data_IF_459306347696
#
_entry.id   IF_459306347696
#
_cell.length_a   1.000
_cell.length_b   1.000
_cell.length_c   1.000
_cell.angle_alpha   90.00
_cell.angle_beta   90.00
_cell.angle_gamma   90.00
#
_symmetry.space_group_name_H-M   'P 1'
#
loop_
_entity.id
_entity.type
_entity.pdbx_description
1 polymer ?
#
# COMPACT_ATOMS: atom_id res chain seq x y z
N UNK A 1 -3.50 28.91 -16.21
CA UNK A 1 -4.34 28.69 -17.31
C UNK A 1 -4.14 27.23 -17.52
N UNK A 2 -3.20 26.11 -17.52
CA UNK A 2 -3.24 24.71 -17.70
C UNK A 2 -3.93 23.87 -16.80
N UNK A 3 -3.86 24.58 -15.21
CA UNK A 3 -4.41 24.55 -13.75
C UNK A 3 -6.02 24.35 -14.41
N UNK A 4 -6.23 25.57 -14.72
CA UNK A 4 -7.68 25.91 -15.65
C UNK A 4 -8.54 24.77 -16.02
N UNK A 5 -7.49 24.03 -17.11
CA UNK A 5 -8.35 23.42 -17.76
C UNK A 5 -8.27 21.66 -17.35
N UNK A 6 -7.25 22.08 -16.34
CA UNK A 6 -6.97 20.30 -15.52
C UNK A 6 -8.35 20.54 -14.50
N UNK A 7 -8.27 21.75 -13.50
CA UNK A 7 -10.03 21.91 -12.55
C UNK A 7 -11.07 21.75 -13.48
N UNK A 8 -10.92 22.07 -14.89
CA UNK A 8 -12.63 21.90 -15.72
C UNK A 8 -12.82 20.30 -15.81
N UNK A 9 -12.00 19.19 -16.18
CA UNK A 9 -11.89 18.24 -16.01
C UNK A 9 -12.10 17.69 -15.02
N UNK A 10 -11.49 17.56 -13.59
CA UNK A 10 -11.89 17.18 -12.34
C UNK A 10 -13.11 17.39 -12.18
N UNK A 11 -13.76 18.82 -11.78
CA UNK A 11 -15.20 19.05 -11.94
C UNK A 11 -16.04 18.30 -12.86
N UNK A 12 -15.87 18.33 -14.64
CA UNK A 12 -16.54 17.13 -14.55
C UNK A 12 -16.42 15.60 -14.25
N UNK A 13 -15.74 15.13 -13.67
CA UNK A 13 -15.58 13.93 -13.03
C UNK A 13 -16.26 14.00 -11.79
N UNK A 14 -16.52 15.23 -11.01
CA UNK A 14 -17.39 14.94 -9.91
C UNK A 14 -18.61 15.00 -10.37
N UNK A 15 -18.90 16.23 -11.28
CA UNK A 15 -20.26 15.89 -11.48
C UNK A 15 -21.08 14.47 -12.25
N UNK A 16 -20.02 13.87 -12.50
CA UNK A 16 -20.11 12.41 -13.23
C UNK A 16 -20.31 13.05 -14.98
N UNK A 17 -20.09 13.75 -15.39
CA UNK A 17 -20.06 14.08 -17.02
C UNK A 17 -19.14 13.36 -17.44
N UNK A 18 -17.80 13.01 -16.86
CA UNK A 18 -17.04 12.38 -17.04
C UNK A 18 -16.63 11.31 -16.43
N UNK A 19 -16.75 9.99 -16.53
CA UNK A 19 -15.99 8.43 -15.99
C UNK A 19 -15.18 7.54 -16.23
N UNK A 20 -14.86 6.69 -15.74
CA UNK A 20 -13.77 5.95 -15.95
C UNK A 20 -13.43 5.14 -16.95
N UNK A 21 -12.52 4.98 -17.84
CA UNK A 21 -12.48 5.07 -19.41
C UNK A 21 -13.11 5.57 -20.40
N UNK A 22 -14.04 7.17 -19.91
CA UNK A 22 -14.09 7.97 -20.61
C UNK A 22 -13.36 8.77 -21.34
N UNK A 23 -13.41 8.56 -22.82
CA UNK A 23 -12.15 9.18 -23.58
C UNK A 23 -12.10 10.95 -24.12
N UNK A 24 -10.77 11.31 -23.27
CA UNK A 24 -11.51 13.19 -23.22
C UNK A 24 -11.53 13.42 -24.96
N UNK A 25 -11.65 14.72 -25.71
CA UNK A 25 -11.49 15.36 -26.82
C UNK A 25 -10.49 14.98 -27.20
N UNK A 26 -9.68 14.74 -28.82
CA UNK A 26 -8.50 15.26 -29.01
C UNK A 26 -7.91 16.43 -28.67
N UNK A 27 -6.65 16.55 -28.50
CA UNK A 27 -5.65 18.22 -28.23
C UNK A 27 -6.35 19.38 -29.28
N UNK A 28 -6.45 18.97 -30.39
CA UNK A 28 -6.76 19.69 -31.13
C UNK A 28 -8.37 20.44 -31.21
N UNK A 29 -9.10 19.75 -30.84
CA UNK A 29 -10.97 19.80 -29.74
C UNK A 29 -10.22 20.67 -28.95
N UNK A 30 -9.45 20.32 -27.83
CA UNK A 30 -9.56 20.85 -26.86
C UNK A 30 -8.66 22.30 -26.78
N UNK A 31 -7.84 22.37 -27.84
CA UNK A 31 -7.80 23.65 -28.39
C UNK A 31 -8.62 25.14 -28.35
N UNK A 32 -9.75 24.18 -29.38
CA UNK A 32 -10.86 25.03 -30.08
C UNK A 32 -12.06 25.44 -28.64
N UNK A 33 -12.16 24.45 -27.33
CA UNK A 33 -13.23 24.34 -26.64
C UNK A 33 -12.73 25.33 -25.45
N UNK A 34 -11.29 25.46 -25.26
CA UNK A 34 -10.72 26.00 -24.24
C UNK A 34 -9.76 27.43 -24.40
N UNK A 35 -9.99 27.97 -26.01
CA UNK A 35 -9.37 28.69 -26.95
C UNK A 35 -7.80 28.55 -26.50
N UNK A 36 -7.03 28.16 -25.93
CA UNK A 36 -5.94 27.90 -25.32
C UNK A 36 -4.94 27.59 -26.65
N UNK A 37 -3.92 27.46 -26.47
CA UNK A 37 -2.15 27.17 -27.07
C UNK A 37 -2.32 25.45 -27.51
N UNK A 38 -1.74 24.35 -28.12
CA UNK A 38 -1.68 23.74 -28.19
C UNK A 38 -0.83 23.24 -26.70
N UNK A 39 0.22 24.15 -26.55
CA UNK A 39 1.52 23.75 -25.43
C UNK A 39 0.47 23.71 -24.05
N UNK A 40 -0.41 24.42 -23.89
CA UNK A 40 -1.13 24.99 -22.76
C UNK A 40 -1.87 23.59 -22.83
N UNK A 41 -2.82 23.11 -23.83
CA UNK A 41 -3.80 21.40 -23.67
C UNK A 41 -2.75 19.99 -23.43
N UNK A 42 -1.09 20.57 -23.95
CA UNK A 42 -0.31 19.33 -23.56
C UNK A 42 0.01 19.35 -21.98
N UNK A 43 0.36 20.52 -21.33
CA UNK A 43 1.06 20.87 -20.45
C UNK A 43 -0.49 20.04 -19.10
N UNK A 44 -1.53 20.75 -19.45
CA UNK A 44 -3.02 20.00 -18.66
C UNK A 44 -2.72 18.62 -18.67
N UNK A 45 -2.85 17.78 -19.86
CA UNK A 45 -2.83 16.45 -20.14
C UNK A 45 -1.69 15.62 -19.14
N UNK A 46 -0.49 15.95 -19.55
CA UNK A 46 0.67 16.05 -18.83
C UNK A 46 0.25 16.16 -17.05
N UNK A 47 -0.21 17.20 -16.74
CA UNK A 47 -0.65 17.44 -15.15
C UNK A 47 -1.43 16.51 -15.10
N UNK A 48 -2.36 16.68 -15.08
CA UNK A 48 -3.82 15.54 -15.48
C UNK A 48 -3.21 14.04 -15.23
N UNK A 49 -2.13 13.58 -16.13
CA UNK A 49 -1.23 12.13 -16.28
C UNK A 49 -0.63 11.92 -15.03
N UNK A 50 -0.11 12.88 -14.49
CA UNK A 50 0.95 12.75 -13.57
C UNK A 50 0.40 12.41 -12.22
N UNK A 51 -0.74 13.49 -12.14
CA UNK A 51 -1.94 13.12 -10.62
C UNK A 51 -2.63 11.84 -11.26
N UNK A 52 -2.23 10.81 -12.11
CA UNK A 52 -3.26 9.87 -11.81
C UNK A 52 -4.69 9.95 -12.13
N UNK A 53 -5.35 11.09 -12.89
CA UNK A 53 -6.47 11.02 -13.62
C UNK A 53 -6.62 10.59 -14.49
N UNK A 54 -6.02 10.99 -15.33
CA UNK A 54 -5.71 10.15 -16.92
C UNK A 54 -4.87 9.15 -16.77
N UNK A 55 -5.05 8.63 -17.79
CA UNK A 55 -3.86 7.61 -18.72
C UNK A 55 -3.84 8.09 -20.67
N UNK A 56 -2.72 8.32 -20.85
CA UNK A 56 -2.64 8.17 -22.27
C UNK A 56 -2.16 7.06 -23.00
N UNK A 57 -3.14 6.58 -23.59
CA UNK A 57 -3.03 5.08 -24.68
C UNK A 57 -2.62 5.60 -25.74
N UNK A 58 -1.39 4.54 -27.08
CA UNK A 58 -0.98 4.76 -28.03
C UNK A 58 -1.77 3.83 -28.76
N UNK A 59 -1.26 4.14 -30.42
CA UNK A 59 -2.07 3.68 -31.34
C UNK A 59 -3.27 4.20 -31.93
N UNK A 60 -4.00 3.58 -32.71
CA UNK A 60 -4.82 4.13 -33.66
C UNK A 60 -6.42 4.28 -32.67
N UNK A 61 -6.89 3.80 -31.92
CA UNK A 61 -7.81 4.44 -30.94
C UNK A 61 -7.05 5.05 -29.67
N UNK A 62 -5.67 5.21 -30.12
CA UNK A 62 -4.98 6.14 -28.45
C UNK A 62 -5.45 7.55 -28.12
N UNK A 63 -5.06 7.56 -27.66
CA UNK A 63 -5.76 9.15 -26.75
C UNK A 63 -5.45 9.39 -25.11
N UNK A 64 -6.42 10.40 -24.72
CA UNK A 64 -6.42 10.44 -23.20
C UNK A 64 -7.42 9.88 -22.84
N UNK A 65 -7.41 9.00 -21.96
CA UNK A 65 -8.94 8.74 -21.02
C UNK A 65 -8.87 8.52 -19.51
N UNK A 66 -10.02 8.93 -18.44
CA UNK A 66 -10.38 9.06 -17.25
C UNK A 66 -9.80 7.64 -17.01
N UNK A 67 -8.94 7.65 -15.96
CA UNK A 67 -8.66 6.38 -15.05
C UNK A 67 -9.35 6.01 -14.32
N UNK A 68 -9.63 4.65 -13.97
CA UNK A 68 -10.31 4.41 -13.06
C UNK A 68 -9.33 4.10 -11.65
N UNK A 69 -9.63 4.83 -10.60
CA UNK A 69 -8.90 5.10 -9.38
C UNK A 69 -8.69 3.80 -9.17
N UNK A 70 -7.44 3.77 -8.65
CA UNK A 70 -7.20 2.55 -7.97
C UNK A 70 -6.70 3.34 -6.36
N UNK A 71 -7.43 2.87 -5.85
CA UNK A 71 -7.13 3.03 -3.91
C UNK A 71 -5.72 2.48 -3.89
N UNK A 72 -5.41 1.45 -4.56
CA UNK A 72 -4.04 0.77 -3.76
C UNK A 72 -3.06 1.17 -4.20
N UNK A 73 -2.77 2.09 -5.70
CA UNK A 73 -1.81 2.88 -5.85
C UNK A 73 -1.60 4.38 -5.13
N UNK A 74 -2.91 4.48 -4.36
CA UNK A 74 -2.83 5.85 -3.50
C UNK A 74 -2.65 5.27 -2.24
N UNK A 75 -2.81 4.22 -1.85
CA UNK A 75 -1.83 3.92 -0.70
C UNK A 75 -0.61 3.23 -0.92
N UNK A 76 -0.02 3.13 -1.62
CA UNK A 76 1.25 3.02 -1.65
C UNK A 76 1.88 3.51 -1.91
N UNK A 77 1.74 5.15 -2.28
CA UNK A 77 2.37 6.37 -2.77
C UNK A 77 2.45 6.55 -0.77
N UNK A 78 1.09 6.51 -0.29
CA UNK A 78 1.06 7.29 1.24
C UNK A 78 1.94 6.87 2.34
N UNK A 79 1.79 5.07 2.07
CA UNK A 79 2.54 4.47 2.81
C UNK A 79 4.26 4.54 2.46
N UNK A 80 4.94 4.61 0.81
CA UNK A 80 6.25 5.24 0.74
C UNK A 80 6.66 6.24 1.40
N UNK A 81 5.57 7.16 1.37
CA UNK A 81 5.97 8.79 2.03
C UNK A 81 5.90 8.72 3.28
N UNK A 82 5.40 7.93 4.13
CA UNK A 82 4.59 7.59 5.57
C UNK A 82 6.51 6.83 6.14
N UNK A 83 6.86 5.93 5.05
CA UNK A 83 8.05 4.90 5.67
C UNK A 83 9.24 6.13 5.70
N UNK A 84 9.02 6.84 5.37
CA UNK A 84 10.15 8.18 5.35
C UNK A 84 10.21 8.83 6.84
N UNK A 85 8.95 8.67 7.29
CA UNK A 85 8.50 9.07 8.96
C UNK A 85 8.80 8.32 10.04
N UNK A 86 9.06 8.94 10.83
CA UNK A 86 9.63 8.01 12.10
C UNK A 86 8.52 7.52 12.73
N UNK A 87 7.55 6.78 12.10
CA UNK A 87 6.51 6.38 13.02
C UNK A 87 6.81 4.93 13.46
N UNK A 88 6.15 5.11 14.89
CA UNK A 88 6.21 3.85 16.09
C UNK A 88 5.44 2.28 16.01
N UNK A 89 5.72 1.43 15.91
CA UNK A 89 4.77 0.27 15.92
C UNK A 89 3.59 1.18 16.73
N UNK A 90 3.74 1.38 17.74
CA UNK A 90 2.83 2.20 19.09
C UNK A 90 1.76 2.74 18.34
N UNK A 91 2.68 4.07 17.80
CA UNK A 91 1.48 4.78 17.09
C UNK A 91 0.68 4.34 15.78
N UNK A 92 1.19 3.27 14.85
CA UNK A 92 0.51 2.75 14.14
C UNK A 92 -0.48 1.52 14.83
N UNK A 93 -0.41 1.04 16.15
CA UNK A 93 -1.64 0.06 16.99
C UNK A 93 -2.73 0.69 17.35
N UNK A 94 -2.31 2.35 17.87
CA UNK A 94 -3.14 3.38 18.53
C UNK A 94 -4.25 3.40 17.54
N UNK A 95 -3.80 3.79 16.18
CA UNK A 95 -4.61 4.46 15.02
C UNK A 95 -5.17 2.93 14.39
N UNK A 96 -4.92 2.02 14.55
CA UNK A 96 -5.59 0.50 14.26
C UNK A 96 -6.69 0.64 15.15
N UNK A 97 -6.13 0.19 16.51
CA UNK A 97 -7.28 0.12 17.82
C UNK A 97 -8.81 1.53 17.66
N UNK A 98 -7.85 2.00 16.83
CA UNK A 98 -8.93 2.99 16.93
C UNK A 98 -10.01 2.84 16.00
N UNK A 99 -9.10 3.09 14.62
CA UNK A 99 -10.84 2.34 13.89
C UNK A 99 -11.20 1.18 13.70
N UNK A 100 -10.38 0.12 14.33
CA UNK A 100 -11.53 -1.01 14.47
C UNK A 100 -12.32 -1.27 15.45
N UNK A 101 -12.17 -0.44 16.73
CA UNK A 101 -13.03 -0.20 17.64
C UNK A 101 -14.31 0.50 17.33
N UNK A 102 -13.98 1.63 16.49
CA UNK A 102 -15.14 2.45 16.56
C UNK A 102 -15.71 1.58 15.20
N UNK A 103 -15.81 0.82 14.28
CA UNK A 103 -16.35 0.32 13.28
C UNK A 103 -16.83 -0.64 14.02
N UNK A 104 -16.40 -1.69 15.34
CA UNK A 104 -17.33 -2.99 15.68
C UNK A 104 -18.52 -2.10 16.57
N UNK A 105 -17.92 -0.93 17.09
CA UNK A 105 -19.52 -0.46 17.89
C UNK A 105 -20.02 -0.14 17.56
N UNK A 106 -20.02 0.95 16.38
CA UNK A 106 -20.90 2.10 15.27
C UNK A 106 -21.39 1.80 14.35
N UNK A 107 -20.37 0.95 13.29
CA UNK A 107 -20.50 0.58 11.83
C UNK A 107 -21.10 -0.90 11.61
N UNK A 108 -20.52 -1.98 12.67
CA UNK A 108 -21.07 -3.42 12.07
C UNK A 108 -22.56 -3.78 13.21
N UNK A 109 -22.40 -2.79 14.24
CA UNK A 109 -23.58 -3.63 14.65
C UNK A 109 -24.69 -3.85 14.82
N UNK A 110 -25.84 -2.97 13.46
CA UNK A 110 -26.71 -3.20 12.87
C UNK A 110 -26.74 -4.28 11.60
N UNK A 111 -25.86 -4.57 11.56
CA UNK A 111 -25.42 -5.61 9.85
C UNK A 111 -24.73 -6.74 9.99
N UNK A 112 -23.94 -6.89 10.70
CA UNK A 112 -22.95 -7.87 10.93
C UNK A 112 -24.26 -9.27 10.96
N UNK A 113 -23.91 -10.03 9.90
CA UNK A 113 -24.21 -11.48 9.70
C UNK A 113 -24.14 -12.66 9.77
N UNK A 114 -24.82 -14.00 10.02
CA UNK A 114 -24.33 -14.95 10.33
C UNK A 114 -23.20 -15.89 9.52
N UNK A 115 -23.66 -15.26 8.16
CA UNK A 115 -22.34 -15.57 7.22
C UNK A 115 -21.03 -14.59 7.42
N UNK A 116 -20.89 -13.62 8.11
CA UNK A 116 -19.60 -12.78 8.17
C UNK A 116 -18.90 -13.50 9.19
N UNK A 117 -19.80 -13.82 10.50
CA UNK A 117 -19.17 -14.80 11.49
C UNK A 117 -18.63 -15.75 10.59
N UNK A 118 -19.07 -16.95 10.16
CA UNK A 118 -18.62 -17.73 9.85
C UNK A 118 -17.30 -17.82 8.79
N UNK A 119 -17.25 -16.48 7.85
CA UNK A 119 -16.36 -15.94 7.42
C UNK A 119 -14.75 -16.06 8.10
N UNK A 120 -15.22 -15.35 9.11
CA UNK A 120 -14.00 -14.86 10.62
C UNK A 120 -13.74 -16.25 11.01
N UNK A 121 -14.80 -17.17 10.94
CA UNK A 121 -14.10 -18.38 11.77
C UNK A 121 -13.35 -18.76 10.31
N UNK A 122 -13.50 -19.19 9.68
CA UNK A 122 -12.71 -19.91 8.42
C UNK A 122 -11.38 -19.16 8.03
N UNK A 123 -11.39 -17.84 8.49
CA UNK A 123 -9.67 -17.06 8.44
C UNK A 123 -9.12 -17.98 9.83
N UNK A 124 -9.65 -17.89 10.89
CA UNK A 124 -8.85 -18.42 11.79
C UNK A 124 -9.02 -20.27 11.89
N UNK A 125 -9.53 -20.63 11.20
CA UNK A 125 -8.88 -22.28 10.59
C UNK A 125 -7.73 -22.77 9.83
N UNK A 126 -8.31 -21.45 9.02
CA UNK A 126 -6.77 -21.21 7.58
C UNK A 126 -5.60 -20.95 8.94
N UNK A 127 -5.49 -19.76 9.38
CA UNK A 127 -4.64 -19.36 10.44
C UNK A 127 -3.73 -20.77 11.27
N UNK A 128 -5.04 -21.36 11.99
CA UNK A 128 -4.28 -22.48 12.55
C UNK A 128 -4.00 -23.66 11.70
N UNK A 129 -3.74 -23.44 10.65
CA UNK A 129 -3.17 -24.68 9.55
C UNK A 129 -2.18 -24.15 8.92
N UNK A 130 -1.77 -22.88 8.70
CA UNK A 130 -0.60 -21.99 8.40
C UNK A 130 0.47 -22.42 9.88
N UNK A 131 -0.08 -22.36 11.05
CA UNK A 131 0.13 -22.66 11.81
C UNK A 131 1.08 -24.14 11.91
N UNK A 132 0.44 -24.66 12.37
CA UNK A 132 0.72 -26.48 11.91
C UNK A 132 1.36 -26.91 10.88
N UNK A 133 1.19 -25.91 9.47
CA UNK A 133 1.88 -26.24 8.45
C UNK A 133 3.60 -25.65 8.63
N UNK A 134 3.96 -25.08 10.04
CA UNK A 134 4.97 -23.73 9.75
C UNK A 134 5.39 -22.84 9.07
N UNK A 135 4.07 -22.18 8.37
CA UNK A 135 3.86 -20.53 7.07
C UNK A 135 4.23 -19.75 7.57
N UNK A 136 5.25 -19.42 8.57
CA UNK A 136 4.85 -18.32 9.22
C UNK A 136 4.55 -16.83 8.36
N UNK A 137 5.31 -16.88 7.24
CA UNK A 137 4.56 -15.41 6.69
C UNK A 137 3.11 -15.44 6.04
N UNK A 138 2.54 -16.79 6.23
CA UNK A 138 1.05 -17.06 5.89
C UNK A 138 0.28 -16.88 6.77
N UNK A 139 0.81 -17.21 8.15
CA UNK A 139 0.36 -16.87 9.57
C UNK A 139 0.27 -15.35 9.79
N UNK A 140 0.80 -14.38 9.38
CA UNK A 140 1.26 -13.48 9.72
C UNK A 140 0.08 -13.04 8.94
N UNK A 141 0.04 -13.13 7.64
CA UNK A 141 -1.08 -12.47 6.86
C UNK A 141 -2.43 -12.89 7.31
N UNK A 142 -2.46 -14.29 7.29
CA UNK A 142 -3.92 -14.56 7.81
C UNK A 142 -4.49 -13.99 9.18
N UNK A 143 -3.67 -13.60 10.20
CA UNK A 143 -4.11 -12.85 11.90
C UNK A 143 -4.32 -11.24 11.05
N UNK A 144 -3.41 -10.72 10.26
CA UNK A 144 -3.93 -9.55 9.87
C UNK A 144 -5.17 -9.20 8.90
N UNK A 145 -5.38 -10.52 8.05
CA UNK A 145 -6.74 -10.75 7.61
C UNK A 145 -7.96 -10.40 8.40
N UNK A 146 -7.90 -11.11 9.30
CA UNK A 146 -9.53 -11.46 10.83
C UNK A 146 -9.74 -9.69 10.84
N UNK A 147 -8.78 -9.11 10.92
CA UNK A 147 -8.77 -7.59 11.89
C UNK A 147 -9.27 -6.42 9.97
N UNK A 148 -8.80 -7.28 9.02
CA UNK A 148 -9.46 -6.87 7.49
C UNK A 148 -11.28 -6.85 7.27
N UNK A 149 -11.30 -8.10 7.46
CA UNK A 149 -12.89 -8.92 7.62
C UNK A 149 -13.36 -7.85 8.72
N UNK A 150 -12.97 -7.51 9.77
CA UNK A 150 -13.80 -6.61 10.46
C UNK A 150 -13.96 -5.01 10.12
N UNK A 151 -13.11 -4.50 9.42
CA UNK A 151 -13.39 -3.07 8.78
C UNK A 151 -13.90 -3.00 7.39
N UNK A 152 -13.71 -4.08 6.47
CA UNK A 152 -14.72 -4.31 5.35
C UNK A 152 -16.19 -4.32 5.74
N UNK A 153 -16.57 -5.17 6.97
CA UNK A 153 -18.31 -4.71 7.15
C UNK A 153 -18.93 -3.59 7.34
N UNK A 154 -17.68 -2.57 7.52
CA UNK A 154 -18.31 -1.10 7.48
C UNK A 154 -19.17 -0.90 6.82
N UNK A 155 -18.41 -1.16 5.06
CA UNK A 155 -18.85 -0.73 3.84
C UNK A 155 -18.54 0.37 3.76
N UNK A 156 -17.53 1.34 4.00
CA UNK A 156 -17.00 2.46 4.30
C UNK A 156 -15.72 2.54 3.61
N UNK A 157 -15.48 2.99 2.33
CA UNK A 157 -14.14 2.69 1.38
C UNK A 157 -13.10 3.96 2.31
N UNK A 158 -13.29 4.64 3.13
CA UNK A 158 -12.40 5.49 3.37
C UNK A 158 -11.58 4.76 5.13
N UNK A 159 -12.73 4.10 5.42
CA UNK A 159 -12.13 3.29 6.77
C UNK A 159 -11.56 2.36 6.35
N UNK A 160 -11.52 1.22 5.20
CA UNK A 160 -11.35 -0.08 4.36
C UNK A 160 -9.80 0.91 4.41
N UNK A 161 -9.52 2.26 3.61
CA UNK A 161 -8.34 2.34 2.54
C UNK A 161 -7.17 2.87 4.01
N UNK A 162 -8.08 3.44 4.97
CA UNK A 162 -6.82 3.73 6.05
C UNK A 162 -6.56 2.88 6.51
N UNK A 163 -7.69 1.74 6.88
CA UNK A 163 -6.83 0.80 7.91
C UNK A 163 -6.17 -0.22 7.29
N UNK A 164 -6.19 -0.27 5.55
CA UNK A 164 -5.02 -0.86 4.63
C UNK A 164 -3.87 -0.14 4.94
N UNK A 165 -3.83 1.20 5.16
CA UNK A 165 -2.26 1.63 4.83
C UNK A 165 -1.75 1.27 6.46
N UNK A 166 -2.81 1.76 7.30
CA UNK A 166 -1.76 1.49 8.24
C UNK A 166 -1.40 0.01 9.25
N UNK A 167 -2.03 -0.95 8.48
CA UNK A 167 -1.30 -2.69 8.53
C UNK A 167 -0.52 -2.57 7.53
N UNK A 168 -0.21 -2.21 6.65
CA UNK A 168 0.93 -2.34 5.44
C UNK A 168 2.13 -1.47 6.20
N UNK A 169 2.15 -0.24 6.82
CA UNK A 169 2.83 0.52 7.82
C UNK A 169 3.45 -0.41 8.64
N UNK A 170 2.49 -1.00 9.33
CA UNK A 170 2.75 -2.31 10.72
C UNK A 170 3.31 -3.33 10.13
N UNK A 171 3.05 -4.37 8.98
CA UNK A 171 3.86 -5.16 8.84
C UNK A 171 5.35 -5.58 8.90
N UNK A 172 6.54 -4.72 8.58
CA UNK A 172 7.82 -4.87 8.55
C UNK A 172 7.54 -4.95 10.15
N UNK A 173 7.32 -4.58 10.97
CA UNK A 173 7.44 -4.29 12.32
C UNK A 173 7.35 -5.64 12.93
N UNK A 174 6.47 -5.88 12.52
CA UNK A 174 5.91 -7.67 13.11
C UNK A 174 7.05 -8.89 12.02
N UNK A 175 7.34 -8.25 10.71
CA UNK A 175 8.65 -9.17 10.45
C UNK A 175 10.11 -9.27 11.18
N UNK A 176 10.14 -8.02 11.66
CA UNK A 176 11.01 -7.57 11.98
C UNK A 176 11.52 -8.67 13.77
N UNK A 177 9.86 -8.25 14.41
CA UNK A 177 10.17 -8.53 16.17
C UNK A 177 9.89 -10.25 16.15
N UNK A 178 9.06 -10.96 14.79
CA UNK A 178 8.67 -12.29 14.89
C UNK A 178 7.89 -12.58 15.99
N UNK A 179 6.96 -12.36 15.87
CA UNK A 179 5.97 -12.71 17.17
C UNK A 179 6.25 -14.66 17.89
N UNK A 180 6.57 -14.72 19.12
CA UNK A 180 6.80 -16.16 19.12
C UNK A 180 5.49 -16.84 19.55
N UNK A 181 5.25 -18.68 19.44
CA UNK A 181 4.19 -19.36 19.57
C UNK A 181 3.55 -18.97 19.99
N UNK A 182 4.22 -18.66 21.43
CA UNK A 182 3.01 -18.43 22.70
C UNK A 182 2.12 -17.18 22.22
N UNK A 183 2.95 -15.97 21.65
CA UNK A 183 1.84 -15.13 21.66
C UNK A 183 0.58 -15.32 20.57
N UNK A 184 1.49 -16.26 19.33
CA UNK A 184 -0.16 -16.12 17.90
C UNK A 184 -1.15 -16.97 18.80
N UNK A 185 -0.94 -17.84 20.05
CA UNK A 185 -1.50 -18.91 20.70
C UNK A 185 -2.82 -17.78 21.53
N UNK A 186 -1.99 -16.85 22.12
CA UNK A 186 -2.66 -16.10 23.16
C UNK A 186 -3.40 -15.07 21.91
N UNK A 187 -3.07 -14.78 20.23
CA UNK A 187 -3.70 -13.73 19.68
C UNK A 187 -5.07 -14.60 19.12
N UNK A 188 -5.27 -15.74 18.60
CA UNK A 188 -5.57 -16.70 17.99
C UNK A 188 -6.63 -16.60 19.21
N UNK A 189 -6.85 -17.05 20.37
CA UNK A 189 -7.40 -17.00 21.84
C UNK A 189 -8.62 -15.92 21.14
N UNK A 190 -8.21 -14.70 21.18
CA UNK A 190 -8.01 -13.60 21.61
C UNK A 190 -9.51 -13.11 20.74
N UNK A 191 -8.81 -13.59 19.27
CA UNK A 191 -9.79 -13.32 17.97
C UNK A 191 -10.85 -14.45 18.04
N UNK A 192 -10.63 -15.64 18.70
CA UNK A 192 -12.25 -16.52 18.80
C UNK A 192 -13.20 -15.50 19.69
N UNK A 193 -12.41 -15.25 20.98
CA UNK A 193 -13.28 -14.36 21.98
C UNK A 193 -14.26 -13.12 21.62
N UNK A 194 -13.15 -12.67 20.56
CA UNK A 194 -13.37 -11.26 19.75
C UNK A 194 -15.15 -11.63 18.81
N UNK A 195 -14.56 -12.60 18.25
CA UNK A 195 -15.69 -13.64 17.35
C UNK A 195 -16.72 -13.86 18.22
N UNK A 196 -16.91 -14.52 19.07
CA UNK A 196 -17.90 -15.41 19.92
C UNK A 196 -19.01 -13.82 20.60
N UNK A 197 -18.25 -12.94 21.03
CA UNK A 197 -18.79 -11.67 21.41
C UNK A 197 -19.73 -10.87 19.87
N UNK A 198 -18.81 -10.96 18.98
CA UNK A 198 -19.74 -10.49 17.95
C UNK A 198 -20.79 -11.19 17.83
N UNK A 199 -20.78 -13.00 17.57
CA UNK A 199 -22.02 -13.62 17.33
C UNK A 199 -22.93 -13.38 18.40
N UNK A 200 -23.14 -12.97 19.57
CA UNK A 200 -23.75 -12.47 20.65
C UNK A 200 -24.50 -11.62 20.50
N UNK A 201 -23.77 -10.45 19.45
CA UNK A 201 -23.88 -9.10 19.60
C UNK A 201 -23.44 -8.39 20.69
N UNK A 202 -22.29 -8.59 21.13
CA UNK A 202 -21.64 -8.03 22.58
C UNK A 202 -20.89 -7.40 22.06
N UNK A 203 -21.25 -6.15 21.21
CA UNK A 203 -20.67 -5.10 20.39
C UNK A 203 -19.65 -4.26 21.65
N UNK A 204 -20.11 -3.64 22.52
CA UNK A 204 -19.26 -3.04 23.47
C UNK A 204 -18.03 -4.01 24.26
N UNK A 205 -18.41 -5.41 24.36
CA UNK A 205 -16.78 -6.40 24.83
C UNK A 205 -16.33 -6.64 23.55
N UNK A 206 -16.64 -6.73 22.55
CA UNK A 206 -16.11 -7.06 21.63
C UNK A 206 -14.76 -6.17 20.88
N UNK A 207 -15.64 -4.77 20.47
CA UNK A 207 -14.61 -3.24 20.37
C UNK A 207 -13.59 -3.20 21.92
N UNK A 208 -14.06 -3.34 23.07
CA UNK A 208 -13.25 -3.10 24.00
C UNK A 208 -11.98 -4.26 24.00
N UNK A 209 -12.28 -5.29 23.71
CA UNK A 209 -11.38 -6.72 23.36
C UNK A 209 -10.46 -6.47 22.45
N UNK A 210 -10.90 -5.59 21.13
CA UNK A 210 -10.31 -5.96 20.50
C UNK A 210 -9.30 -4.63 19.82
N UNK A 211 -9.92 -3.72 20.88
CA UNK A 211 -8.75 -2.65 21.29
C UNK A 211 -7.67 -2.90 21.85
N UNK A 212 -8.03 -3.31 23.36
CA UNK A 212 -6.97 -3.70 24.06
C UNK A 212 -6.10 -5.06 23.45
N UNK A 213 -6.70 -5.98 22.92
CA UNK A 213 -6.11 -6.87 21.71
C UNK A 213 -4.11 -6.18 20.88
N UNK A 214 -5.00 -5.30 20.16
CA UNK A 214 -4.40 -4.57 19.14
C UNK A 214 -2.60 -3.57 20.22
N UNK A 215 -3.54 -3.25 21.37
CA UNK A 215 -2.42 -2.52 21.72
C UNK A 215 -1.72 -3.07 22.32
N UNK A 216 -2.01 -4.09 23.39
CA UNK A 216 -1.10 -5.34 23.89
C UNK A 216 -0.05 -5.77 23.17
N UNK A 217 -0.43 -6.61 21.68
CA UNK A 217 -0.02 -7.11 20.63
C UNK A 217 0.98 -5.86 20.09
N UNK A 218 0.80 -4.88 19.98
CA UNK A 218 1.54 -3.56 19.21
C UNK A 218 2.86 -2.83 20.35
N UNK A 219 2.75 -3.48 21.89
CA UNK A 219 3.33 -2.86 23.07
C UNK A 219 4.73 -4.02 22.89
N UNK A 220 4.11 -5.43 23.11
CA UNK A 220 4.77 -6.33 23.26
C UNK A 220 5.82 -6.72 21.63
N UNK A 221 5.40 -5.98 20.68
CA UNK A 221 6.09 -5.58 19.19
C UNK A 221 7.55 -4.60 19.14
N UNK A 222 6.49 -3.20 20.00
CA UNK A 222 7.96 -2.36 20.62
C UNK A 222 8.83 -2.59 20.97
N UNK A 223 8.54 -3.23 22.37
CA UNK A 223 9.97 -4.36 23.37
C UNK A 223 10.78 -4.93 22.44
N UNK A 224 9.74 -5.90 21.77
CA UNK A 224 10.66 -6.94 20.92
C UNK A 224 12.12 -6.41 19.72
N UNK A 225 11.45 -5.67 19.07
CA UNK A 225 12.27 -5.00 18.15
C UNK A 225 13.08 -3.87 18.64
N UNK A 226 13.28 -3.40 20.00
CA UNK A 226 14.01 -2.65 20.55
C UNK A 226 14.21 -1.06 19.81
N UNK A 227 13.34 -0.83 19.01
CA UNK A 227 13.17 0.10 17.90
C UNK A 227 12.31 1.10 18.16
N UNK A 228 12.17 2.28 18.51
CA UNK A 228 11.31 3.36 18.82
C UNK A 228 10.76 3.44 17.17
N UNK A 229 11.35 3.43 16.01
CA UNK A 229 11.30 3.17 14.47
C UNK A 229 11.66 2.46 13.96
N UNK A 230 11.16 1.80 12.94
CA UNK A 230 11.53 1.08 11.92
C UNK A 230 12.40 1.49 10.66
N UNK A 231 11.87 2.71 10.37
CA UNK A 231 11.71 3.43 9.09
C UNK A 231 13.29 4.55 9.44
N UNK A 232 13.31 4.77 11.03
CA UNK A 232 14.81 5.69 10.99
C UNK A 232 15.76 5.11 10.74
N UNK A 233 16.20 4.10 10.65
CA UNK A 233 17.10 3.76 10.04
C UNK A 233 17.80 3.87 8.57
N UNK A 234 16.60 4.48 7.89
CA UNK A 234 16.92 4.92 6.76
C UNK A 234 17.54 6.59 6.72
N UNK A 235 17.15 7.03 7.28
CA UNK A 235 17.90 8.82 7.96
C UNK A 235 19.26 8.65 7.62
N UNK A 236 19.93 6.88 9.29
CA UNK A 236 20.79 7.74 9.33
C UNK A 236 21.65 7.17 8.07
N UNK A 237 21.27 6.02 7.25
CA UNK A 237 22.05 5.86 5.86
C UNK A 237 22.00 7.03 4.49
N UNK A 238 20.81 7.49 4.99
CA UNK A 238 20.60 8.15 3.99
C UNK A 238 21.51 10.01 4.51
N UNK A 239 21.74 10.29 5.92
CA UNK A 239 22.59 11.32 6.27
C UNK A 239 24.45 10.78 5.82
N UNK A 240 24.53 9.74 5.98
CA UNK A 240 25.63 8.75 6.12
C UNK A 240 26.25 8.99 4.49
N UNK A 241 25.21 8.71 3.12
CA UNK A 241 25.46 8.85 2.32
C UNK A 241 25.62 9.93 1.70
N UNK A 242 24.82 11.55 2.17
CA UNK A 242 24.64 12.64 1.95
C UNK A 242 26.15 13.37 2.55
N UNK A 243 27.08 12.54 3.56
CA UNK A 243 28.09 13.05 3.76
C UNK A 243 29.38 12.12 2.79
N UNK A 244 28.97 11.33 2.34
CA UNK A 244 29.74 10.55 1.30
C UNK A 244 29.85 11.41 0.02
N UNK A 245 28.19 11.66 -0.20
CA UNK A 245 27.53 11.95 -1.52
C UNK A 245 27.53 13.20 -2.22
N UNK A 246 28.92 14.16 -1.47
CA UNK A 246 28.97 15.77 -2.17
C UNK A 246 30.69 14.90 -3.21
N UNK A 247 30.81 13.20 -3.88
CA UNK A 247 31.37 13.20 -4.58
C UNK A 247 30.80 12.42 -5.67
N UNK A 248 29.24 12.18 -6.12
CA UNK A 248 28.86 11.70 -6.96
C UNK A 248 27.83 12.94 -7.45
N UNK A 249 27.44 13.90 -7.12
CA UNK A 249 27.36 15.21 -8.28
C UNK A 249 28.67 15.97 -9.31
N UNK A 250 29.55 15.63 -8.69
CA UNK A 250 31.02 16.05 -9.09
C UNK A 250 31.05 15.86 -9.81
N UNK A 251 30.44 16.42 -11.38
CA UNK A 251 30.97 15.54 -13.20
C UNK A 251 31.84 15.70 -13.53
N UNK A 252 32.76 14.45 -12.91
CA UNK A 252 33.95 13.63 -14.06
C UNK A 252 33.42 13.52 -15.32
N UNK A 253 33.80 13.82 -16.43
CA UNK A 253 33.45 12.78 -17.68
C UNK A 253 34.07 11.68 -17.61
N UNK A 254 33.45 10.42 -17.88
CA UNK A 254 33.68 9.59 -17.99
C UNK A 254 34.46 8.92 -19.25
N UNK A 255 35.74 9.46 -19.24
CA UNK A 255 36.82 9.15 -20.42
C UNK A 255 36.23 7.60 -20.84
N UNK A 256 36.06 7.11 -22.04
CA UNK A 256 35.87 6.57 -22.43
C UNK A 256 37.03 5.90 -23.50
N UNK A 257 38.32 5.04 -22.69
CA UNK A 257 39.55 4.30 -22.91
C UNK A 257 39.30 3.40 -24.20
N UNK A 258 39.74 4.64 -25.62
CA UNK A 258 39.33 3.49 -26.80
C UNK A 258 41.05 3.44 -26.90
N UNK A 259 41.23 1.96 -26.06
CA UNK A 259 42.26 1.43 -26.53
C UNK A 259 42.53 0.45 -27.89
N UNK A 260 42.97 0.92 -28.49
CA UNK A 260 42.97 0.19 -29.95
C UNK A 260 44.17 -0.86 -29.62
N UNK A 261 43.86 -2.37 -30.32
CA UNK A 261 44.99 -3.06 -29.54
C UNK A 261 44.80 -4.41 -30.83
N UNK A 262 44.98 -4.35 -31.60
CA UNK A 262 45.53 -5.84 -32.37
C UNK A 262 46.31 -7.07 -32.30
N UNK A 263 45.88 -8.19 -32.28
CA UNK A 263 46.84 -9.07 -33.03
C UNK A 263 45.26 -10.59 -32.67
N UNK A 264 45.62 -10.90 -34.32
CA UNK A 264 46.05 -12.25 -34.47
C UNK A 264 45.44 -13.89 -33.91
N UNK A 265 44.36 -13.96 -34.56
CA UNK A 265 44.36 -15.41 -34.49
C UNK A 265 45.57 -16.59 -34.74
N UNK A 266 45.48 -17.68 -34.49
CA UNK A 266 45.83 -18.84 -35.19
C UNK A 266 44.86 -19.94 -35.25
N UNK A 267 44.53 -20.54 -36.04
CA UNK A 267 44.65 -22.14 -36.38
C UNK A 267 43.28 -23.12 -35.55
N UNK A 268 42.41 -23.24 -36.46
CA UNK A 268 42.04 -24.61 -37.55
C UNK A 268 42.65 -25.84 -35.70
N UNK A 269 41.78 -26.44 -35.75
CA UNK A 269 42.24 -28.21 -35.58
C UNK A 269 40.83 -29.11 -35.18
N UNK A 270 40.21 -29.49 -36.41
CA UNK A 270 39.28 -30.58 -36.30
C UNK A 270 39.75 -31.57 -35.58
N UNK A 271 38.72 -32.69 -35.13
CA UNK A 271 38.38 -34.21 -35.18
C UNK A 271 37.04 -34.89 -34.02
N UNK A 272 36.24 -35.11 -34.76
CA UNK A 272 35.83 -35.79 -35.04
C UNK A 272 35.85 -37.27 -34.05
N UNK A 273 34.67 -37.46 -33.64
CA UNK A 273 33.72 -38.88 -33.30
C UNK A 273 34.02 -39.36 -31.78
N UNK A 274 33.03 -39.74 -31.13
CA UNK A 274 32.47 -40.88 -30.95
C UNK A 274 30.50 -40.69 -30.06
#
# INVERSE_FOLDING_TARGET
MYEEIASQVMEAIVRGDLGPNDKLPPEKELVEIFGVSRVTVREAIRSLEQSGVIEVRQGSTGGAYIKEPDINEVVDQIENALRMSNLTIQQLSEARAAIEGIVISKFISSKITDEDIARMRANMELAEQYYRAEKHDRRLSANFEFHRIIVELAENPVLSMTHKLVVGLSIPFFEIAQPSISMFKTTMKEHLEIINLLEKRDFRHASDLCMKHILEVGGKMAEKSKMQSVFGRFKERSSRSSQNGKGFLSGKPIERDVGGGDKTLPGDKTCSTA
#
